data_IF_409161801795
#
_entry.id   IF_409161801795
#
_cell.length_a   1.000
_cell.length_b   1.000
_cell.length_c   1.000
_cell.angle_alpha   90.00
_cell.angle_beta   90.00
_cell.angle_gamma   90.00
#
_symmetry.space_group_name_H-M   'P 1'
#
loop_
_entity.id
_entity.type
_entity.pdbx_description
1 polymer ?
#
# COMPACT_ATOMS: atom_id res chain seq x y z
N UNK A 1 38.60 26.93 -46.61
CA UNK A 1 38.37 26.55 -44.52
C UNK A 1 37.06 27.17 -44.34
N UNK A 2 36.82 28.20 -44.64
CA UNK A 2 35.09 28.72 -43.80
C UNK A 2 34.33 28.18 -44.50
N UNK A 3 34.17 27.62 -45.49
CA UNK A 3 32.73 27.00 -46.02
C UNK A 3 32.78 25.37 -45.24
N UNK A 4 33.95 25.03 -45.12
CA UNK A 4 34.45 23.44 -44.16
C UNK A 4 33.46 23.85 -42.86
N UNK A 5 34.03 25.05 -42.29
CA UNK A 5 33.72 25.10 -40.99
C UNK A 5 31.69 25.46 -41.09
N UNK A 6 31.53 26.31 -41.73
CA UNK A 6 30.00 26.10 -41.64
C UNK A 6 29.23 25.02 -42.28
N UNK A 7 29.57 24.02 -42.73
CA UNK A 7 29.31 22.78 -43.05
C UNK A 7 29.48 21.78 -41.38
N UNK A 8 30.35 22.19 -41.13
CA UNK A 8 30.45 21.73 -39.32
C UNK A 8 29.84 22.28 -38.95
N UNK A 9 29.35 23.26 -38.51
CA UNK A 9 28.30 24.16 -37.69
C UNK A 9 27.31 24.48 -37.99
N UNK A 10 26.61 23.27 -38.87
CA UNK A 10 25.07 23.33 -39.45
C UNK A 10 24.95 21.12 -39.02
N UNK A 11 25.62 20.43 -39.26
CA UNK A 11 25.74 19.18 -38.77
C UNK A 11 25.63 18.94 -37.04
N UNK A 12 26.59 20.25 -36.84
CA UNK A 12 26.58 20.26 -34.73
C UNK A 12 24.91 20.63 -34.48
N UNK A 13 24.30 21.68 -35.06
CA UNK A 13 22.85 22.01 -34.88
C UNK A 13 22.16 21.04 -35.28
N UNK A 14 22.28 20.24 -36.41
CA UNK A 14 21.39 19.07 -36.72
C UNK A 14 20.97 18.16 -35.27
N UNK A 15 22.41 17.55 -35.23
CA UNK A 15 22.37 16.03 -33.98
C UNK A 15 21.85 16.63 -32.68
N UNK A 16 22.08 18.51 -32.28
CA UNK A 16 21.31 18.97 -31.00
C UNK A 16 20.22 19.12 -30.70
N UNK A 17 19.49 19.09 -31.52
CA UNK A 17 18.43 19.15 -32.19
C UNK A 17 17.54 17.87 -31.64
N UNK A 18 18.17 17.13 -32.45
CA UNK A 18 17.58 15.59 -32.49
C UNK A 18 17.87 14.89 -31.00
N UNK A 19 19.52 15.12 -30.38
CA UNK A 19 19.49 15.05 -28.98
C UNK A 19 18.38 15.32 -28.03
N UNK A 20 18.31 16.84 -28.23
CA UNK A 20 17.08 17.44 -27.27
C UNK A 20 16.00 16.62 -27.65
N UNK A 21 15.64 16.39 -28.49
CA UNK A 21 14.07 15.66 -28.93
C UNK A 21 14.04 14.56 -28.55
N UNK A 22 14.98 13.23 -28.52
CA UNK A 22 15.09 12.31 -27.80
C UNK A 22 15.01 12.32 -26.23
N UNK A 23 15.86 13.20 -25.47
CA UNK A 23 15.78 13.93 -23.88
C UNK A 23 14.46 13.96 -23.41
N UNK A 24 13.99 14.88 -24.40
CA UNK A 24 12.42 15.01 -24.20
C UNK A 24 11.55 14.00 -23.83
N UNK A 25 11.60 13.43 -25.18
CA UNK A 25 10.87 11.96 -25.30
C UNK A 25 10.95 10.94 -23.99
N UNK A 26 12.20 10.91 -23.51
CA UNK A 26 12.24 9.70 -22.62
C UNK A 26 12.12 10.73 -21.15
N UNK A 27 12.28 11.65 -20.89
CA UNK A 27 11.57 12.87 -20.06
C UNK A 27 9.98 12.27 -20.08
N UNK A 28 9.12 12.27 -20.98
CA UNK A 28 8.07 11.62 -20.60
C UNK A 28 7.84 10.53 -20.37
N UNK A 29 8.30 9.56 -21.51
CA UNK A 29 8.09 7.83 -20.93
C UNK A 29 8.37 7.98 -19.44
N UNK A 30 9.18 8.21 -18.64
CA UNK A 30 9.54 7.98 -17.73
C UNK A 30 8.78 8.59 -16.69
N UNK A 31 7.59 9.95 -16.94
CA UNK A 31 6.90 10.54 -16.45
C UNK A 31 5.62 9.53 -16.78
N UNK A 32 5.11 9.34 -17.86
CA UNK A 32 3.88 8.24 -18.11
C UNK A 32 4.34 6.77 -17.04
N UNK A 33 5.65 6.34 -16.84
CA UNK A 33 5.96 5.32 -15.77
C UNK A 33 5.47 5.52 -14.72
N UNK A 34 6.03 6.44 -13.94
CA UNK A 34 6.12 6.96 -12.79
C UNK A 34 4.35 6.90 -12.77
N UNK A 35 3.31 8.06 -13.57
CA UNK A 35 2.02 8.11 -13.29
C UNK A 35 0.91 6.95 -13.33
N UNK A 36 1.90 5.68 -14.16
CA UNK A 36 1.02 4.21 -13.82
C UNK A 36 1.48 3.62 -12.25
N UNK A 37 2.57 4.08 -11.99
CA UNK A 37 2.99 3.46 -10.83
C UNK A 37 2.07 4.42 -9.39
N UNK A 38 1.84 5.33 -9.70
CA UNK A 38 1.23 5.94 -8.43
C UNK A 38 -0.20 5.58 -8.82
N UNK A 39 -1.11 5.66 -10.26
CA UNK A 39 -2.24 4.84 -9.96
C UNK A 39 -2.21 3.60 -9.99
N UNK A 40 -1.36 2.56 -9.98
CA UNK A 40 -1.37 1.07 -9.38
C UNK A 40 -1.08 1.61 -7.69
N UNK A 41 -0.64 2.43 -7.44
CA UNK A 41 -0.67 2.95 -5.41
C UNK A 41 -1.67 2.86 -4.90
N UNK A 42 -2.52 3.80 -5.80
CA UNK A 42 -3.57 4.67 -5.21
C UNK A 42 -4.72 3.42 -5.08
N UNK A 43 -5.07 2.34 -6.36
CA UNK A 43 -5.85 1.61 -6.25
C UNK A 43 -5.80 0.10 -6.08
N UNK A 44 -4.00 0.40 -4.97
CA UNK A 44 -4.06 -0.59 -3.97
C UNK A 44 -4.52 -0.39 -2.92
N UNK A 45 -4.29 0.53 -2.76
CA UNK A 45 -5.17 1.64 -1.13
C UNK A 45 -6.43 1.19 -1.28
N UNK A 46 -7.45 1.39 -2.58
CA UNK A 46 -8.49 1.51 -2.33
C UNK A 46 -9.09 -0.13 -2.37
N UNK A 47 -8.25 -0.57 -3.29
CA UNK A 47 -8.79 -2.08 -2.90
C UNK A 47 -8.23 -2.87 -1.90
N UNK A 48 -7.65 -2.64 -0.50
CA UNK A 48 -7.48 -3.28 0.40
C UNK A 48 -8.54 -1.93 1.39
N UNK A 49 -8.93 -1.31 0.97
CA UNK A 49 -9.83 -0.66 2.03
C UNK A 49 -11.51 -1.36 1.63
N UNK A 50 -11.60 -1.90 0.41
CA UNK A 50 -13.11 -2.16 -0.10
C UNK A 50 -13.27 -3.68 -0.08
N UNK A 51 -12.31 -4.45 -0.22
CA UNK A 51 -11.63 -5.80 -0.27
C UNK A 51 -11.34 -6.90 0.38
N UNK A 52 -11.08 -6.05 1.43
CA UNK A 52 -9.88 -6.28 2.76
C UNK A 52 -9.06 -7.50 2.46
N UNK A 53 -8.39 -7.32 1.36
CA UNK A 53 -7.48 -8.68 0.68
C UNK A 53 -6.33 -8.13 -0.34
N UNK A 54 -4.89 -8.38 -0.06
CA UNK A 54 -3.82 -7.62 -1.09
C UNK A 54 -4.24 -8.05 -2.46
N UNK A 55 -4.09 -7.19 -3.39
CA UNK A 55 -4.32 -7.23 -4.98
C UNK A 55 -3.45 -7.93 -5.27
N UNK A 56 -3.93 -8.73 -6.18
CA UNK A 56 -2.80 -9.02 -7.64
C UNK A 56 -3.44 -7.99 -8.77
N UNK A 57 -2.71 -7.80 -9.20
CA UNK A 57 -2.59 -6.74 -10.70
C UNK A 57 -3.56 -7.12 -11.20
N UNK A 58 -3.73 -8.01 -11.44
CA UNK A 58 -5.02 -8.36 -12.22
C UNK A 58 -6.25 -8.06 -11.70
N UNK A 59 -6.31 -8.18 -10.26
CA UNK A 59 -7.51 -7.82 -9.84
C UNK A 59 -7.88 -6.27 -9.45
N UNK A 60 -7.18 -5.65 -9.95
CA UNK A 60 -7.11 -3.97 -10.48
C UNK A 60 -7.19 -3.80 -11.88
N UNK A 61 -7.18 -4.56 -12.94
CA UNK A 61 -7.65 -4.37 -14.04
C UNK A 61 -8.91 -4.61 -14.75
N UNK A 62 -10.03 -3.65 -14.11
CA UNK A 62 -11.24 -3.41 -14.14
C UNK A 62 -11.95 -2.24 -13.68
N UNK A 63 -13.28 -1.58 -14.78
CA UNK A 63 -13.55 -0.15 -14.29
C UNK A 63 -13.95 -0.06 -12.92
N UNK A 64 -13.94 -0.73 -11.75
CA UNK A 64 -13.84 0.06 -10.83
C UNK A 64 -12.41 0.46 -9.61
N UNK A 65 -11.50 0.15 -10.92
CA UNK A 65 -9.80 0.12 -10.21
C UNK A 65 -9.51 1.15 -11.39
N UNK A 66 -8.61 0.66 -12.47
CA UNK A 66 -7.48 0.97 -13.41
C UNK A 66 -8.41 1.38 -14.47
N UNK A 67 -9.26 0.61 -15.13
CA UNK A 67 -9.83 -0.10 -16.66
C UNK A 67 -9.30 -1.12 -16.76
N UNK A 68 -10.06 -1.53 -17.54
CA UNK A 68 -9.67 -2.82 -18.71
C UNK A 68 -8.34 -2.83 -19.79
N UNK A 69 -8.49 -1.36 -20.54
CA UNK A 69 -7.68 -1.28 -20.88
C UNK A 69 -6.43 -0.85 -20.16
N UNK A 70 -5.91 -0.39 -19.20
CA UNK A 70 -4.94 0.05 -18.61
C UNK A 70 -3.75 -1.29 -18.82
N UNK A 71 -2.55 -0.18 -19.47
CA UNK A 71 -1.53 -0.80 -19.97
C UNK A 71 -0.22 -0.98 -18.56
N UNK A 72 0.41 -2.02 -18.55
CA UNK A 72 1.43 -2.53 -17.84
C UNK A 72 3.12 -2.48 -18.89
N UNK A 73 2.43 -2.03 -19.89
CA UNK A 73 3.99 -2.41 -20.77
C UNK A 73 4.75 -1.28 -20.65
N UNK A 74 5.81 -1.53 -20.07
CA UNK A 74 7.07 -0.18 -19.95
C UNK A 74 7.92 -0.78 -21.17
N UNK A 75 8.54 0.96 -21.63
CA UNK A 75 9.66 0.77 -22.68
C UNK A 75 10.87 0.00 -22.33
N UNK A 76 11.40 0.48 -20.77
CA UNK A 76 12.99 0.94 -20.38
C UNK A 76 13.42 -0.66 -20.23
N UNK A 77 12.47 -1.36 -19.74
CA UNK A 77 13.07 -2.75 -19.26
C UNK A 77 11.35 -3.57 -19.36
N UNK A 78 11.36 -4.37 -17.72
CA UNK A 78 10.16 -4.86 -17.07
C UNK A 78 9.10 -4.23 -17.54
N UNK A 79 8.15 -5.38 -17.63
CA UNK A 79 6.45 -4.25 -18.00
C UNK A 79 6.37 -4.57 -15.85
N UNK A 80 5.39 -3.55 -15.47
CA UNK A 80 5.10 -3.08 -14.33
C UNK A 80 4.27 -4.29 -13.43
N UNK A 81 5.23 -4.72 -12.91
CA UNK A 81 4.35 -6.09 -11.85
C UNK A 81 4.57 -5.94 -10.48
N UNK A 82 3.67 -6.21 -9.31
CA UNK A 82 3.68 -6.00 -7.68
C UNK A 82 5.45 -7.14 -7.78
N UNK A 83 5.93 -7.08 -7.01
CA UNK A 83 7.52 -7.53 -6.36
C UNK A 83 6.96 -8.89 -5.53
N UNK A 84 6.73 -9.93 -6.24
CA UNK A 84 5.90 -11.33 -5.97
C UNK A 84 7.22 -12.45 -6.43
N UNK A 85 8.55 -12.23 -5.55
CA UNK A 85 8.67 -13.15 -5.85
C UNK A 85 10.00 -13.77 -4.51
N UNK A 86 9.87 -14.76 -4.27
CA UNK A 86 10.65 -15.26 -3.25
C UNK A 86 10.71 -15.11 -1.98
N UNK A 87 10.05 -15.33 -1.29
CA UNK A 87 9.85 -16.00 0.55
C UNK A 87 10.29 -14.55 1.40
N UNK A 88 10.19 -13.00 0.61
CA UNK A 88 9.91 -12.07 1.29
C UNK A 88 8.57 -11.47 1.84
N UNK A 89 7.95 -10.80 2.46
CA UNK A 89 6.41 -10.64 2.26
C UNK A 89 5.90 -9.32 2.12
N UNK A 90 6.88 -8.65 1.91
CA UNK A 90 6.74 -7.45 1.75
C UNK A 90 5.33 -6.83 -0.05
N UNK A 91 4.19 -6.91 0.26
CA UNK A 91 3.04 -6.50 -0.58
C UNK A 91 3.30 -5.51 -0.64
N UNK A 92 3.55 -4.54 -0.50
CA UNK A 92 3.87 -2.84 -0.82
C UNK A 92 4.84 -2.86 -1.63
N UNK A 93 5.26 -3.39 -2.72
CA UNK A 93 6.35 -3.22 -3.56
C UNK A 93 6.16 -3.94 -5.39
N UNK A 94 6.26 -2.90 -6.15
CA UNK A 94 6.24 -2.79 -7.49
C UNK A 94 7.87 -3.13 -7.52
N UNK A 95 8.10 -4.51 -8.71
CA UNK A 95 9.34 -4.26 -9.26
C UNK A 95 9.77 -2.89 -9.88
N UNK A 96 11.15 -2.86 -9.99
CA UNK A 96 11.93 -1.66 -10.44
C UNK A 96 11.72 -1.87 -11.87
N UNK A 97 10.98 -0.91 -12.64
CA UNK A 97 10.74 -0.88 -13.83
C UNK A 97 12.21 -1.07 -14.76
N UNK A 98 12.76 -0.07 -14.25
CA UNK A 98 13.78 0.09 -15.52
C UNK A 98 15.09 -0.71 -15.23
N UNK A 99 15.31 -1.98 -16.30
CA UNK A 99 16.04 -2.60 -15.78
C UNK A 99 16.90 -3.55 -16.98
N UNK A 100 16.44 -2.84 -18.19
CA UNK A 100 17.89 -2.62 -19.48
C UNK A 100 18.28 -1.68 -19.50
N UNK A 101 19.57 -2.03 -20.08
CA UNK A 101 20.90 -0.96 -20.13
C UNK A 101 20.68 0.51 -20.89
N UNK A 102 19.66 1.83 -19.72
CA UNK A 102 19.71 2.78 -20.58
C UNK A 102 20.33 3.70 -19.38
N UNK A 103 20.85 4.90 -20.32
CA UNK A 103 21.60 6.35 -19.88
C UNK A 103 21.07 6.24 -18.58
N UNK A 104 22.03 6.67 -18.03
CA UNK A 104 22.35 6.86 -16.18
C UNK A 104 21.21 8.19 -16.12
N UNK A 105 20.97 9.22 -16.64
CA UNK A 105 20.13 10.16 -16.60
C UNK A 105 18.86 9.72 -16.16
N UNK A 106 18.28 8.70 -17.17
CA UNK A 106 17.08 7.94 -17.08
C UNK A 106 17.01 7.25 -15.43
N UNK A 107 17.75 6.68 -15.16
CA UNK A 107 17.93 5.46 -13.87
C UNK A 107 17.41 7.34 -12.69
N UNK A 108 18.20 8.28 -13.07
CA UNK A 108 18.33 9.57 -12.28
C UNK A 108 16.86 10.13 -12.10
N UNK A 109 16.30 10.36 -13.05
CA UNK A 109 14.92 11.08 -13.73
C UNK A 109 13.67 9.89 -12.81
N UNK A 110 13.60 8.54 -13.12
CA UNK A 110 12.69 7.51 -12.45
C UNK A 110 13.35 7.54 -10.63
N UNK A 111 14.56 7.68 -10.30
CA UNK A 111 14.35 7.76 -8.91
C UNK A 111 14.02 9.16 -8.21
N UNK A 112 13.74 10.06 -9.10
CA UNK A 112 13.57 11.35 -8.36
C UNK A 112 12.04 11.48 -7.72
N UNK A 113 11.66 11.50 -6.56
CA UNK A 113 10.52 11.70 -5.88
C UNK A 113 9.53 12.63 -6.47
N UNK A 114 9.99 13.22 -7.50
CA UNK A 114 9.34 14.27 -8.41
C UNK A 114 7.87 13.18 -8.96
N UNK A 115 6.80 13.89 -8.69
CA UNK A 115 5.33 13.20 -9.36
C UNK A 115 5.06 11.79 -8.43
N UNK A 116 6.00 11.45 -7.68
CA UNK A 116 5.54 10.51 -6.27
C UNK A 116 5.49 10.77 -5.06
N UNK A 117 4.10 10.68 -5.19
CA UNK A 117 3.03 10.75 -4.04
C UNK A 117 3.02 9.44 -3.17
N UNK A 118 2.49 8.30 -3.92
CA UNK A 118 2.10 7.43 -3.31
C UNK A 118 2.65 6.36 -3.33
N UNK A 119 3.98 6.74 -3.80
CA UNK A 119 5.45 5.64 -4.55
C UNK A 119 6.78 6.29 -3.88
N UNK A 120 7.64 5.33 -3.74
CA UNK A 120 9.03 6.00 -3.57
C UNK A 120 9.86 5.22 -4.23
N UNK A 121 10.55 5.27 -5.81
CA UNK A 121 11.46 4.47 -5.96
C UNK A 121 13.10 3.79 -5.14
N UNK A 122 13.35 3.13 -4.82
CA UNK A 122 14.66 2.50 -4.32
C UNK A 122 15.24 2.02 -5.06
N UNK A 123 16.99 2.28 -5.16
CA UNK A 123 18.16 1.55 -6.07
C UNK A 123 19.15 1.37 -4.94
N UNK A 124 19.35 0.34 -5.19
CA UNK A 124 21.30 0.04 -4.95
C UNK A 124 21.44 -1.06 -5.59
N UNK A 125 23.23 -1.75 -5.61
CA UNK A 125 23.37 -2.48 -6.40
C UNK A 125 22.90 -3.68 -6.05
N UNK A 126 22.14 -4.11 -5.30
CA UNK A 126 21.84 -5.42 -4.69
C UNK A 126 20.08 -5.79 -4.72
N UNK A 127 19.37 -4.13 -5.15
CA UNK A 127 18.08 -3.88 -4.74
C UNK A 127 17.50 -2.72 -5.18
N UNK A 128 16.30 -3.26 -6.00
CA UNK A 128 15.65 -1.79 -6.60
C UNK A 128 14.32 -2.30 -6.70
N UNK A 129 13.71 -1.61 -5.64
CA UNK A 129 11.79 -1.09 -6.15
C UNK A 129 11.17 -0.39 -5.84
N UNK A 130 10.04 -0.21 -6.32
CA UNK A 130 9.00 1.19 -5.96
C UNK A 130 8.09 0.87 -4.77
N UNK A 131 8.37 1.12 -3.81
CA UNK A 131 7.67 1.29 -2.54
C UNK A 131 6.01 1.97 -2.68
N UNK A 132 5.23 1.18 -2.51
CA UNK A 132 3.52 1.79 -1.99
C UNK A 132 3.62 2.00 -0.75
N UNK A 133 2.91 4.02 -0.73
CA UNK A 133 2.69 4.15 0.30
C UNK A 133 1.65 4.38 0.90
N UNK A 134 0.86 3.66 1.66
CA UNK A 134 -0.07 3.72 2.10
C UNK A 134 -0.60 5.17 2.53
N UNK A 135 -1.63 5.83 2.40
CA UNK A 135 -1.88 7.41 2.85
C UNK A 135 -2.83 7.20 4.34
N UNK A 136 -3.73 6.45 4.37
CA UNK A 136 -5.03 6.37 5.09
C UNK A 136 -4.50 5.22 6.20
N UNK A 137 -4.39 5.61 7.67
CA UNK A 137 -4.51 5.05 8.96
C UNK A 137 -5.35 3.89 8.58
N UNK A 138 -6.35 3.97 8.46
CA UNK A 138 -6.87 2.69 8.02
C UNK A 138 -6.34 1.75 7.21
N UNK A 139 -6.06 1.90 5.94
CA UNK A 139 -5.39 0.69 4.77
C UNK A 139 -4.40 0.49 6.06
N UNK A 140 -3.43 1.38 6.42
CA UNK A 140 -1.91 0.99 7.39
C UNK A 140 -2.43 -0.72 8.09
N UNK A 141 -3.61 -0.46 9.33
CA UNK A 141 -4.12 -1.26 9.96
C UNK A 141 -4.59 -2.40 9.28
N UNK A 142 -5.59 -2.20 7.61
CA UNK A 142 -5.86 -3.22 7.64
C UNK A 142 -4.73 -4.13 7.00
N UNK A 143 -3.88 -3.38 6.46
CA UNK A 143 -2.79 -4.05 5.74
C UNK A 143 -1.91 -4.81 7.37
N UNK A 144 -1.73 -4.37 8.07
CA UNK A 144 -0.95 -4.75 9.38
C UNK A 144 -2.01 -6.13 9.67
N UNK A 145 -3.20 -6.17 9.63
CA UNK A 145 -3.53 -7.16 9.86
C UNK A 145 -3.63 -8.61 9.20
N UNK A 146 -3.64 -7.91 7.61
CA UNK A 146 -3.33 -8.71 6.32
C UNK A 146 -2.37 -9.41 6.78
N UNK A 147 -1.29 -8.70 6.22
CA UNK A 147 0.62 -9.33 6.81
C UNK A 147 0.69 -9.71 7.95
N UNK A 148 -0.18 -9.66 9.09
CA UNK A 148 -0.21 -10.76 10.58
C UNK A 148 -0.97 -11.96 9.87
N UNK A 149 -1.33 -12.53 8.80
CA UNK A 149 -1.87 -13.69 8.66
C UNK A 149 -3.78 -13.90 8.75
N UNK A 150 -3.99 -12.16 9.08
CA UNK A 150 -5.13 -12.41 9.83
C UNK A 150 -6.50 -12.47 8.77
N UNK A 151 -7.20 -12.83 8.73
CA UNK A 151 -8.71 -12.60 7.72
C UNK A 151 -9.14 -11.76 7.80
N UNK A 152 -10.04 -10.91 6.97
CA UNK A 152 -11.02 -10.29 7.25
C UNK A 152 -12.27 -10.13 6.26
N UNK A 153 -13.45 -11.04 6.76
CA UNK A 153 -14.35 -11.25 6.04
C UNK A 153 -15.30 -10.18 6.22
N UNK A 154 -15.73 -10.13 4.83
CA UNK A 154 -16.88 -8.41 4.42
C UNK A 154 -17.84 -7.78 5.10
N UNK A 155 -18.60 -9.35 5.58
CA UNK A 155 -19.63 -9.11 5.86
C UNK A 155 -19.67 -10.30 7.42
N UNK A 156 -20.11 -9.62 8.22
CA UNK A 156 -20.14 -9.93 9.21
C UNK A 156 -21.65 -11.22 9.70
N UNK A 157 -21.14 -12.44 10.21
CA UNK A 157 -21.99 -13.41 10.97
C UNK A 157 -21.91 -13.95 12.31
N UNK A 158 -22.83 -14.02 12.87
CA UNK A 158 -22.54 -14.46 14.34
C UNK A 158 -21.94 -15.73 14.54
N UNK A 159 -21.60 -16.35 13.62
CA UNK A 159 -20.62 -18.04 13.55
C UNK A 159 -19.67 -17.91 13.47
N UNK A 160 -19.10 -16.43 12.97
CA UNK A 160 -17.59 -16.07 13.00
C UNK A 160 -16.56 -16.97 13.53
N UNK A 161 -15.40 -17.55 13.70
CA UNK A 161 -14.42 -17.61 14.67
C UNK A 161 -12.86 -17.70 14.35
N UNK A 162 -12.40 -16.88 15.77
CA UNK A 162 -10.95 -16.68 14.67
C UNK A 162 -10.51 -15.79 14.05
N UNK A 163 -11.49 -14.43 13.65
CA UNK A 163 -11.35 -14.02 12.43
C UNK A 163 -11.36 -12.49 12.55
N UNK A 164 -11.32 -11.40 11.53
CA UNK A 164 -11.97 -10.30 11.61
C UNK A 164 -12.88 -10.27 10.83
N UNK A 165 -13.92 -9.55 10.96
CA UNK A 165 -14.83 -9.03 10.15
C UNK A 165 -15.05 -7.34 10.31
N UNK A 166 -15.74 -6.91 8.79
CA UNK A 166 -15.25 -5.25 8.24
C UNK A 166 -16.96 -4.96 8.97
N UNK A 167 -16.96 -3.88 9.57
CA UNK A 167 -18.29 -3.09 10.05
C UNK A 167 -17.99 -1.81 9.59
N UNK A 168 -18.62 -1.27 8.50
CA UNK A 168 -18.34 0.36 8.38
C UNK A 168 -17.65 0.76 8.60
N UNK A 169 -17.20 1.77 9.93
CA UNK A 169 -16.24 2.34 10.36
C UNK A 169 -15.04 1.72 11.23
N UNK A 170 -15.99 0.68 11.54
CA UNK A 170 -15.28 -0.23 12.42
C UNK A 170 -14.79 -2.01 12.34
N UNK A 171 -14.02 -2.72 12.85
CA UNK A 171 -13.56 -3.81 12.49
C UNK A 171 -13.96 -5.28 13.76
N UNK A 172 -14.28 -5.94 13.80
CA UNK A 172 -14.96 -6.97 14.28
C UNK A 172 -13.79 -8.00 14.84
N UNK A 173 -13.04 -8.10 15.76
CA UNK A 173 -12.42 -9.55 15.59
C UNK A 173 -13.27 -10.94 16.53
N UNK A 174 -13.26 -11.64 15.93
CA UNK A 174 -14.22 -12.90 16.42
C UNK A 174 -13.38 -13.90 16.88
N UNK A 175 -13.43 -14.27 18.23
CA UNK A 175 -12.77 -15.29 19.31
C UNK A 175 -13.04 -16.82 18.59
N UNK A 176 -12.84 -17.78 19.45
CA UNK A 176 -13.19 -19.21 19.56
C UNK A 176 -14.37 -19.62 19.63
N UNK A 177 -14.99 -18.56 20.54
CA UNK A 177 -16.37 -18.60 20.83
C UNK A 177 -17.35 -18.05 19.96
N UNK A 178 -16.92 -17.52 19.50
CA UNK A 178 -17.46 -16.25 18.41
C UNK A 178 -17.69 -15.00 19.34
N UNK A 179 -17.38 -14.72 20.21
CA UNK A 179 -17.72 -13.69 20.68
C UNK A 179 -16.68 -12.56 20.24
N UNK A 180 -17.13 -11.36 20.04
CA UNK A 180 -16.67 -10.29 19.56
C UNK A 180 -15.94 -9.00 20.49
N UNK A 181 -14.33 -8.69 19.87
CA UNK A 181 -14.43 -6.96 20.31
C UNK A 181 -14.17 -6.40 19.05
N UNK A 182 -14.73 -5.16 19.01
CA UNK A 182 -14.99 -4.21 18.19
C UNK A 182 -14.05 -2.82 18.42
N UNK A 183 -13.42 -2.88 17.16
CA UNK A 183 -12.02 -1.12 17.09
C UNK A 183 -12.63 -0.97 16.16
N UNK A 184 -12.17 0.35 16.11
CA UNK A 184 -12.13 1.59 15.23
C UNK A 184 -11.06 1.11 14.27
N UNK A 185 -11.64 1.64 12.37
CA UNK A 185 -10.67 0.94 11.97
C UNK A 185 -9.60 2.14 11.87
N UNK A 186 -9.55 3.46 12.32
CA UNK A 186 -8.34 4.06 12.58
C UNK A 186 -7.46 4.36 13.50
N UNK A 187 -8.22 3.82 14.42
CA UNK A 187 -7.52 3.94 15.50
C UNK A 187 -7.38 2.40 16.24
N UNK A 188 -7.52 1.08 15.44
CA UNK A 188 -6.95 0.11 15.67
C UNK A 188 -5.74 -0.22 17.02
N UNK A 189 -6.49 -0.83 17.59
CA UNK A 189 -5.89 -1.28 18.80
C UNK A 189 -4.71 0.33 19.94
N UNK A 190 -5.21 1.36 19.57
CA UNK A 190 -4.81 2.60 20.24
C UNK A 190 -6.21 3.05 20.31
N UNK A 191 -7.26 2.76 20.21
CA UNK A 191 -8.51 3.30 20.53
C UNK A 191 -9.02 2.92 21.81
N UNK A 192 -10.52 3.33 21.86
CA UNK A 192 -11.10 2.46 23.03
C UNK A 192 -11.62 1.36 22.01
N UNK A 193 -12.48 0.09 22.81
CA UNK A 193 -13.36 -1.18 22.08
C UNK A 193 -14.47 -0.86 23.02
N UNK A 194 -15.45 -1.66 21.78
CA UNK A 194 -16.40 -2.24 22.76
C UNK A 194 -16.06 -3.87 22.48
N UNK A 195 -16.98 -4.81 23.51
CA UNK A 195 -16.91 -5.97 23.71
C UNK A 195 -18.27 -6.42 23.57
N UNK A 196 -18.87 -7.92 22.99
CA UNK A 196 -20.04 -8.20 23.09
C UNK A 196 -20.21 -8.37 24.59
N UNK A 197 -19.74 -9.32 25.27
CA UNK A 197 -19.85 -9.42 26.62
C UNK A 197 -18.70 -9.50 27.78
N UNK A 198 -18.70 -9.88 29.11
CA UNK A 198 -17.96 -9.88 30.12
C UNK A 198 -17.29 -11.13 30.26
N UNK A 199 -17.71 -12.34 29.11
CA UNK A 199 -17.16 -13.38 28.38
C UNK A 199 -15.88 -12.51 27.57
N UNK A 200 -15.76 -11.98 27.13
CA UNK A 200 -14.74 -11.11 26.28
C UNK A 200 -13.42 -10.67 27.37
N UNK A 201 -13.67 -10.02 28.45
CA UNK A 201 -12.64 -9.65 29.32
C UNK A 201 -11.43 -10.05 29.91
N UNK A 202 -11.35 -11.46 29.14
CA UNK A 202 -10.22 -12.21 29.62
C UNK A 202 -9.21 -12.53 28.07
N UNK A 203 -10.31 -12.07 27.02
CA UNK A 203 -9.05 -12.66 26.15
C UNK A 203 -8.34 -11.65 25.15
N UNK A 204 -7.45 -12.67 25.05
CA UNK A 204 -5.67 -12.09 24.87
C UNK A 204 -5.70 -11.12 23.94
N UNK A 205 -6.66 -10.70 23.15
CA UNK A 205 -6.83 -9.51 22.25
C UNK A 205 -6.75 -8.36 23.02
N UNK A 206 -7.33 -8.57 24.10
CA UNK A 206 -7.28 -7.40 24.90
C UNK A 206 -6.09 -6.93 25.06
N UNK A 207 -4.94 -7.97 25.07
CA UNK A 207 -3.15 -7.25 25.74
C UNK A 207 -2.89 -6.50 24.67
N UNK A 208 -3.22 -6.15 23.34
CA UNK A 208 -2.86 -5.51 22.60
C UNK A 208 -3.21 -3.98 22.35
N UNK A 209 -4.16 -3.75 23.33
CA UNK A 209 -4.74 -2.59 23.48
C UNK A 209 -3.43 -1.69 24.67
N UNK A 210 -3.63 -0.30 23.84
CA UNK A 210 -2.86 0.52 24.60
C UNK A 210 -3.09 0.84 26.44
N UNK A 211 -2.43 0.96 26.83
CA UNK A 211 -2.86 1.52 28.51
C UNK A 211 -3.30 2.35 28.70
N UNK A 212 -4.18 2.53 29.38
CA UNK A 212 -5.53 3.72 29.45
C UNK A 212 -6.88 3.79 28.31
N UNK A 213 -6.56 2.51 27.21
CA UNK A 213 -8.14 2.40 26.40
C UNK A 213 -9.21 1.40 27.35
N UNK A 214 -10.00 2.63 26.70
CA UNK A 214 -11.74 2.31 27.48
C UNK A 214 -11.72 1.07 26.93
N UNK A 215 -12.64 0.16 27.74
CA UNK A 215 -13.38 -1.44 26.71
C UNK A 215 -14.90 -1.00 27.93
N UNK A 216 -15.65 -0.84 26.61
CA UNK A 216 -16.84 -0.93 26.90
C UNK A 216 -17.36 -2.33 26.77
N UNK A 217 -18.57 -2.58 27.75
CA UNK A 217 -19.01 -3.98 27.43
C UNK A 217 -20.54 -3.44 26.91
N UNK A 218 -21.18 -3.86 26.06
CA UNK A 218 -22.34 -3.64 25.08
C UNK A 218 -23.68 -3.83 25.87
N UNK A 219 -23.53 -2.53 26.01
CA UNK A 219 -25.16 -2.27 26.84
C UNK A 219 -25.23 -2.21 28.24
N UNK A 220 -23.62 -1.96 29.24
CA UNK A 220 -23.47 -2.92 30.95
C UNK A 220 -21.97 -1.83 30.76
N UNK A 221 -21.28 -2.23 31.58
CA UNK A 221 -19.82 -1.56 32.58
C UNK A 221 -19.24 -1.17 31.42
N UNK A 222 -18.45 0.02 32.16
CA UNK A 222 -17.18 0.04 31.74
C UNK A 222 -15.87 -0.95 32.04
N UNK A 223 -14.55 -0.55 31.57
CA UNK A 223 -13.30 -1.26 32.03
C UNK A 223 -12.27 -0.38 31.37
N UNK A 224 -11.45 -0.19 32.03
CA UNK A 224 -10.01 0.78 31.48
C UNK A 224 -8.49 -0.54 31.31
N UNK A 225 -8.38 -0.80 30.34
CA UNK A 225 -7.22 -1.41 30.33
C UNK A 225 -5.69 -0.51 31.17
N UNK A 226 -4.82 -1.42 31.66
CA UNK A 226 -4.24 -0.89 32.93
C UNK A 226 -3.16 -1.51 32.89
N UNK A 227 -1.95 -0.98 33.60
CA UNK A 227 -0.77 -2.21 33.12
C UNK A 227 -0.51 -3.41 33.49
N UNK A 228 0.44 -4.33 33.23
CA UNK A 228 0.35 -5.29 32.89
C UNK A 228 -0.61 -6.17 32.94
N UNK A 229 -1.14 -5.87 31.65
CA UNK A 229 -2.41 -6.87 31.27
C UNK A 229 -3.80 -6.24 32.21
N UNK A 230 -3.83 -5.67 33.04
CA UNK A 230 -4.74 -6.06 34.09
C UNK A 230 -6.00 -5.43 33.32
N UNK A 231 -7.08 -5.81 33.33
CA UNK A 231 -8.53 -4.22 33.27
C UNK A 231 -9.47 -4.68 34.47
N UNK A 232 -9.63 -3.01 35.05
CA UNK A 232 -9.89 -2.44 35.58
C UNK A 232 -11.33 -1.95 35.70
N UNK A 233 -12.70 -2.39 36.32
CA UNK A 233 -13.88 -1.67 36.27
C UNK A 233 -13.68 -0.54 36.81
N UNK A 234 -14.39 0.56 35.57
CA UNK A 234 -14.82 1.82 35.93
C UNK A 234 -16.08 1.90 36.52
N UNK A 235 -16.64 2.31 37.80
CA UNK A 235 -17.58 2.69 38.37
C UNK A 235 -17.95 4.35 37.55
#
# INVERSE_FOLDING_TARGET
>A
MIKLLISLFLFINLYSKDLLVAQKQNTLYVQNLIDIEEKIAQNFEKYLLTEFKFPKLEDLMNNDYLGTNFSVINKFGSNISFETETGTTNRLRIKYAITSNVESYIKELYNRDLYRFNTHAFSSEDLSYVEIKLQSKEALNIYKILSSGGIIEKVCQSTLVNKYCNVENSIRWYNGASNWIEYNKKDFEEGNVTVVSNAVLTDTKLDNLKVGAYIFVENSSKYVKYIDNKILKVD
#
